data_IF_923642287864
#
_entry.id   IF_923642287864
#
_cell.length_a   1.000
_cell.length_b   1.000
_cell.length_c   1.000
_cell.angle_alpha   90.00
_cell.angle_beta   90.00
_cell.angle_gamma   90.00
#
_symmetry.space_group_name_H-M   'P 1'
#
loop_
_entity.id
_entity.type
_entity.pdbx_description
1 polymer ?
#
# COMPACT_ATOMS: atom_id res chain seq x y z
N UNK A 1 32.94 13.01 3.69
CA UNK A 1 31.10 12.49 3.31
C UNK A 1 30.34 13.97 3.19
N UNK A 2 30.29 14.36 2.07
CA UNK A 2 29.57 16.00 2.18
C UNK A 2 27.96 14.79 2.28
N UNK A 3 27.08 15.24 3.41
CA UNK A 3 25.94 15.16 3.72
C UNK A 3 25.52 16.16 2.68
N UNK A 4 24.50 14.95 1.73
CA UNK A 4 23.39 15.62 0.40
C UNK A 4 22.43 16.59 1.75
N UNK A 5 22.44 17.23 1.27
CA UNK A 5 21.07 18.17 1.34
C UNK A 5 20.17 17.34 1.33
N UNK A 6 19.01 17.08 2.35
CA UNK A 6 17.82 16.53 2.80
C UNK A 6 16.94 17.73 1.86
N UNK A 7 16.32 17.49 1.18
CA UNK A 7 15.42 18.20 0.49
C UNK A 7 13.89 17.97 0.80
N UNK A 8 13.03 18.72 1.12
CA UNK A 8 11.57 18.56 2.03
C UNK A 8 10.86 19.02 0.80
N UNK A 9 10.09 17.42 -0.28
CA UNK A 9 8.56 17.51 -1.02
C UNK A 9 7.64 17.58 -0.15
N UNK A 10 6.87 18.70 -0.41
CA UNK A 10 5.56 19.00 0.59
C UNK A 10 4.41 18.25 -0.26
N UNK A 11 3.75 17.49 -0.82
CA UNK A 11 2.35 17.28 -1.34
C UNK A 11 0.71 16.66 -0.57
N UNK A 12 0.19 17.90 -1.24
CA UNK A 12 -1.08 17.14 -0.38
C UNK A 12 -1.63 16.11 -1.10
N UNK A 13 -1.69 15.20 -0.27
CA UNK A 13 -2.77 14.04 -0.74
C UNK A 13 -4.13 14.11 0.62
N UNK A 14 -5.03 13.03 -0.06
CA UNK A 14 -6.28 12.65 0.91
C UNK A 14 -5.41 11.93 2.22
N UNK A 15 -6.16 12.03 3.46
CA UNK A 15 -5.97 11.79 5.04
C UNK A 15 -6.09 10.30 4.58
N UNK A 16 -7.40 9.78 3.71
CA UNK A 16 -7.68 8.39 3.58
C UNK A 16 -6.53 7.99 2.93
N UNK A 17 -5.94 8.50 1.91
CA UNK A 17 -4.99 7.65 1.34
C UNK A 17 -3.72 7.77 1.88
N UNK A 18 -3.36 8.30 2.24
CA UNK A 18 -1.82 8.73 3.23
C UNK A 18 -2.44 7.86 4.27
N UNK A 19 -3.45 7.53 5.02
CA UNK A 19 -3.28 6.33 6.27
C UNK A 19 -2.99 5.13 5.80
N UNK A 20 -3.88 4.41 4.46
CA UNK A 20 -3.79 3.63 3.80
C UNK A 20 -2.22 3.27 2.94
N UNK A 21 -1.78 4.52 2.90
CA UNK A 21 -0.40 4.20 2.13
C UNK A 21 0.69 4.23 3.26
N UNK A 22 0.54 4.99 4.48
CA UNK A 22 1.66 4.54 5.69
C UNK A 22 1.63 3.14 6.24
N UNK A 23 0.25 3.14 6.42
CA UNK A 23 -0.18 1.05 6.67
C UNK A 23 0.85 0.23 5.72
N UNK A 24 0.66 0.27 4.68
CA UNK A 24 1.27 -0.56 3.60
C UNK A 24 2.78 -0.79 4.19
N UNK A 25 3.24 0.68 3.54
CA UNK A 25 4.73 1.38 3.92
C UNK A 25 5.19 0.09 4.99
N UNK A 26 4.46 0.86 5.92
CA UNK A 26 5.08 0.11 7.62
C UNK A 26 4.80 -1.34 7.73
N UNK A 27 4.19 -2.17 7.09
CA UNK A 27 3.97 -3.33 6.69
C UNK A 27 4.78 -4.13 5.93
N UNK A 28 5.51 -3.38 4.79
CA UNK A 28 6.56 -3.29 4.11
C UNK A 28 7.64 -3.10 4.89
N UNK A 29 8.16 -2.95 5.63
CA UNK A 29 9.58 -2.32 6.72
C UNK A 29 9.97 -1.18 5.99
N UNK A 30 9.31 -0.24 5.07
CA UNK A 30 10.25 0.52 4.21
C UNK A 30 9.28 2.13 4.34
N UNK A 31 9.78 3.13 3.85
CA UNK A 31 9.14 4.34 3.62
C UNK A 31 8.82 5.09 2.94
N UNK A 32 7.19 6.05 2.84
CA UNK A 32 6.72 6.54 1.57
C UNK A 32 8.08 6.77 0.46
N UNK A 33 8.94 7.82 1.21
CA UNK A 33 9.80 8.57 0.28
C UNK A 33 11.05 7.29 -0.27
N UNK A 34 11.03 6.57 0.06
CA UNK A 34 11.81 5.28 -0.25
C UNK A 34 11.17 4.70 -2.00
N UNK A 35 9.77 4.59 -1.25
CA UNK A 35 8.53 3.84 -2.17
C UNK A 35 8.25 5.26 -3.66
N UNK A 36 8.52 6.50 -3.44
CA UNK A 36 8.68 7.06 -4.00
C UNK A 36 9.56 7.86 -5.28
N UNK A 37 10.87 7.73 -4.41
CA UNK A 37 12.21 7.66 -4.94
C UNK A 37 12.36 6.40 -6.27
N UNK A 38 12.12 5.56 -6.30
CA UNK A 38 11.50 4.17 -6.75
C UNK A 38 10.54 4.50 -8.26
N UNK A 39 9.63 5.31 -7.79
CA UNK A 39 8.86 5.19 -8.90
C UNK A 39 8.99 6.64 -9.45
N UNK A 40 9.87 7.64 -8.87
CA UNK A 40 9.95 8.57 -10.02
C UNK A 40 11.66 8.13 -10.80
N UNK A 41 12.71 7.21 -10.21
CA UNK A 41 13.17 6.38 -11.11
C UNK A 41 13.14 5.92 -12.42
N UNK A 42 11.54 4.59 -12.12
CA UNK A 42 11.04 4.38 -13.03
C UNK A 42 10.35 5.02 -13.97
N UNK A 43 9.72 6.36 -13.47
CA UNK A 43 8.80 7.15 -14.82
C UNK A 43 10.27 7.86 -15.76
N UNK A 44 11.19 8.03 -15.04
CA UNK A 44 12.46 8.79 -15.78
C UNK A 44 13.09 7.66 -16.69
N UNK A 45 13.12 6.55 -16.34
CA UNK A 45 13.58 5.70 -17.57
C UNK A 45 12.86 5.37 -18.29
N UNK A 46 11.05 5.23 -18.12
CA UNK A 46 10.19 5.55 -19.16
C UNK A 46 9.93 6.12 -19.93
N UNK A 47 9.99 7.84 -19.39
CA UNK A 47 10.51 8.75 -20.38
C UNK A 47 11.91 8.96 -21.34
N UNK A 48 12.87 7.95 -20.75
CA UNK A 48 13.80 7.87 -22.05
C UNK A 48 13.59 6.91 -22.89
N UNK A 49 13.26 5.96 -22.23
CA UNK A 49 12.68 4.92 -23.45
C UNK A 49 11.90 5.55 -24.54
N UNK A 50 10.85 6.60 -24.34
CA UNK A 50 10.13 7.30 -25.54
C UNK A 50 8.76 6.80 -25.30
N UNK A 51 8.50 6.11 -23.97
CA UNK A 51 6.92 6.03 -23.86
C UNK A 51 5.89 6.90 -23.62
N UNK A 52 5.03 7.20 -24.29
CA UNK A 52 4.17 8.32 -24.30
C UNK A 52 3.39 8.01 -22.68
N UNK A 53 3.28 8.90 -22.11
CA UNK A 53 2.46 9.55 -20.60
C UNK A 53 2.39 8.49 -19.83
N UNK A 54 4.14 8.17 -19.35
CA UNK A 54 4.33 7.38 -18.01
C UNK A 54 3.95 7.85 -17.00
N UNK A 55 3.42 7.02 -16.04
CA UNK A 55 2.88 7.06 -14.79
C UNK A 55 3.55 6.73 -13.28
N UNK A 56 3.45 7.22 -12.39
CA UNK A 56 3.95 6.91 -11.30
C UNK A 56 2.43 5.69 -10.61
N UNK A 57 2.85 4.59 -11.08
CA UNK A 57 2.80 3.04 -10.14
C UNK A 57 3.18 3.35 -9.06
N UNK A 58 2.04 3.36 -7.90
CA UNK A 58 2.53 3.03 -6.32
C UNK A 58 1.88 2.47 -6.06
N UNK A 59 2.08 1.20 -6.35
CA UNK A 59 1.25 0.08 -5.96
C UNK A 59 1.23 -0.38 -4.14
N UNK A 60 -0.12 -0.80 -3.89
CA UNK A 60 0.09 -1.12 -2.82
C UNK A 60 -0.63 -2.59 -2.38
N UNK A 61 0.55 -3.17 -1.93
CA UNK A 61 0.03 -4.47 -2.15
C UNK A 61 -0.96 -5.25 -1.28
N UNK A 62 -2.34 -5.26 -1.59
CA UNK A 62 -3.10 -5.84 -0.72
C UNK A 62 -2.75 -6.72 0.00
N UNK A 63 -3.22 -6.61 1.45
CA UNK A 63 -3.05 -7.75 2.34
C UNK A 63 -3.38 -9.44 1.60
N UNK A 64 -2.34 -10.05 2.22
CA UNK A 64 -2.69 -11.45 1.48
C UNK A 64 -4.08 -11.65 1.90
N UNK A 65 -5.43 -11.76 1.50
CA UNK A 65 -6.84 -11.80 1.07
C UNK A 65 -7.20 -12.99 2.37
N UNK A 66 -7.18 -12.21 3.89
CA UNK A 66 -7.21 -12.73 5.00
C UNK A 66 -8.18 -13.80 4.66
N UNK A 67 -7.84 -15.11 4.94
CA UNK A 67 -8.89 -16.17 4.54
C UNK A 67 -10.31 -16.31 4.14
N UNK A 68 -10.40 -16.61 2.44
CA UNK A 68 -11.66 -16.67 2.22
C UNK A 68 -12.14 -17.88 2.91
N UNK A 69 -12.63 -18.38 4.06
CA UNK A 69 -12.31 -19.39 4.66
C UNK A 69 -13.11 -19.98 5.77
N UNK A 70 -12.83 -18.62 7.15
CA UNK A 70 -13.81 -18.83 8.16
C UNK A 70 -15.08 -18.94 7.44
N UNK A 71 -15.85 -20.07 7.74
CA UNK A 71 -17.25 -20.55 7.90
C UNK A 71 -18.08 -20.08 8.75
N UNK A 72 -19.09 -19.35 8.91
CA UNK A 72 -19.90 -19.30 9.64
C UNK A 72 -19.86 -19.81 11.07
N UNK A 73 -19.33 -19.68 12.12
CA UNK A 73 -19.52 -19.63 13.34
C UNK A 73 -20.80 -20.95 13.44
N UNK A 74 -21.02 -22.03 12.98
CA UNK A 74 -22.58 -22.55 13.57
C UNK A 74 -22.80 -22.32 15.29
N UNK A 75 -23.71 -21.50 15.20
CA UNK A 75 -24.21 -21.50 16.92
C UNK A 75 -24.74 -23.00 17.43
N UNK A 76 -23.93 -22.85 19.23
CA UNK A 76 -24.66 -24.22 19.51
C UNK A 76 -26.01 -24.33 19.03
N UNK A 77 -26.46 -25.57 18.45
CA UNK A 77 -27.37 -26.19 18.48
C UNK A 77 -28.31 -26.62 20.11
N UNK A 78 -29.29 -25.07 20.16
CA UNK A 78 -30.11 -25.81 21.41
C UNK A 78 -31.19 -27.04 21.49
N UNK A 79 -30.79 -28.46 22.06
CA UNK A 79 -31.47 -29.49 22.08
C UNK A 79 -32.57 -29.10 23.00
N UNK A 80 -33.26 -28.04 23.13
CA UNK A 80 -34.59 -28.32 23.94
C UNK A 80 -36.09 -28.26 23.84
N UNK A 81 -36.49 -28.95 22.51
CA UNK A 81 -37.80 -28.40 22.41
C UNK A 81 -38.55 -29.86 23.40
N UNK A 82 -39.60 -28.82 24.14
CA UNK A 82 -40.78 -29.82 24.84
C UNK A 82 -41.74 -30.85 23.52
N UNK A 83 -42.25 -31.67 24.19
CA UNK A 83 -43.18 -32.89 23.52
C UNK A 83 -44.21 -32.03 23.30
#
# INVERSE_FOLDING_TARGET
MTAQAQTIMATKVDDSIKRRFDSAMRARGTTTSAVLRQAVLKYLDELEAGIEHPQFALELDSPPAAMKGLSPVAGPRNANAPK
#
